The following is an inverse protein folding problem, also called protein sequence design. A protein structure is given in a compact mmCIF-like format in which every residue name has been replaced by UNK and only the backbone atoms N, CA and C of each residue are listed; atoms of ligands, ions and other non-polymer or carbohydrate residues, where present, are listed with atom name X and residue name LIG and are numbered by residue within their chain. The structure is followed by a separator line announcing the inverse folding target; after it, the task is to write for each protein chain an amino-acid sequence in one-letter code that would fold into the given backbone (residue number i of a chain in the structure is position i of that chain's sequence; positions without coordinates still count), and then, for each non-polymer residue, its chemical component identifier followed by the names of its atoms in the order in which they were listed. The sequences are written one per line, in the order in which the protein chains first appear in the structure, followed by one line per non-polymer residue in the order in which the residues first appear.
data_IF_365474346699
#
_entry.id   IF_365474346699
#
_cell.length_a   1.000
_cell.length_b   1.000
_cell.length_c   1.000
_cell.angle_alpha   90.00
_cell.angle_beta   90.00
_cell.angle_gamma   90.00
#
_symmetry.space_group_name_H-M   'P 1'
#
loop_
_entity.id
_entity.type
_entity.pdbx_description
1 polymer ?
#
# COMPACT_ATOMS: atom_id res chain seq x y z
N UNK A 1 -29.88 -19.73 5.69
CA UNK A 1 -29.02 -19.37 4.94
C UNK A 1 -27.69 -19.66 5.36
N UNK A 2 -26.91 -20.27 4.50
CA UNK A 2 -25.34 -20.40 5.02
C UNK A 2 -24.75 -19.65 4.83
N UNK A 3 -23.42 -19.28 5.15
CA UNK A 3 -22.36 -18.51 4.83
C UNK A 3 -21.75 -18.73 3.30
N UNK A 4 -22.30 -17.49 3.13
CA UNK A 4 -21.21 -17.21 1.19
C UNK A 4 -20.58 -17.14 0.63
N UNK A 5 -19.62 -16.00 1.26
CA UNK A 5 -19.04 -15.20 1.06
C UNK A 5 -17.53 -15.21 2.75
N UNK A 6 -16.46 -15.07 2.40
CA UNK A 6 -15.82 -14.76 3.25
C UNK A 6 -14.65 -13.59 3.29
N UNK A 7 -14.65 -12.15 3.73
CA UNK A 7 -14.12 -11.55 2.96
C UNK A 7 -12.80 -11.17 4.18
N UNK A 8 -11.29 -11.19 3.27
CA UNK A 8 -10.22 -10.56 4.28
C UNK A 8 -9.91 -8.93 3.94
N UNK A 9 -9.56 -8.91 5.32
CA UNK A 9 -8.85 -7.07 4.95
C UNK A 9 -7.08 -7.49 4.07
N UNK A 10 -6.49 -6.54 3.83
CA UNK A 10 -4.92 -6.95 2.88
C UNK A 10 -3.56 -6.80 3.83
N UNK A 11 -3.61 -5.41 4.02
CA UNK A 11 -2.46 -5.39 4.69
C UNK A 11 -2.37 -5.73 6.79
N UNK A 12 -1.69 -6.34 7.21
CA UNK A 12 -1.48 -7.01 8.51
C UNK A 12 -2.24 -8.36 8.62
N UNK A 13 -2.61 -9.11 7.04
CA UNK A 13 -3.86 -9.80 7.12
C UNK A 13 -3.60 -10.77 5.71
N UNK A 14 -3.44 -10.45 4.92
CA UNK A 14 -3.22 -11.46 3.92
C UNK A 14 -1.46 -11.00 3.61
N UNK A 15 -0.80 -9.74 3.42
CA UNK A 15 0.07 -9.03 3.52
C UNK A 15 0.62 -8.88 4.78
N UNK A 16 2.21 -8.32 4.87
CA UNK A 16 2.68 -7.80 5.87
C UNK A 16 2.62 -6.61 5.46
N UNK A 17 2.40 -5.63 6.67
CA UNK A 17 2.94 -3.70 6.31
C UNK A 17 3.75 -3.59 6.08
N UNK A 18 5.33 -4.12 5.25
CA UNK A 18 6.63 -3.77 5.23
C UNK A 18 6.54 -3.17 3.83
N UNK A 19 5.53 -3.29 2.58
CA UNK A 19 5.19 -3.30 1.40
C UNK A 19 4.73 -1.49 1.48
N UNK A 20 3.62 -1.46 2.18
CA UNK A 20 2.87 -0.23 2.50
C UNK A 20 3.77 0.92 2.89
N UNK A 21 4.66 0.29 4.49
CA UNK A 21 5.62 1.39 5.11
C UNK A 21 6.08 1.69 4.43
N UNK A 22 6.60 1.10 3.27
CA UNK A 22 8.44 1.29 3.05
C UNK A 22 7.82 2.36 1.64
N UNK A 23 7.15 2.14 1.19
CA UNK A 23 6.75 2.89 0.03
C UNK A 23 5.68 4.31 0.73
N UNK A 24 5.19 4.92 1.76
CA UNK A 24 4.72 6.20 2.77
C UNK A 24 6.23 6.13 3.19
N UNK A 25 6.74 5.75 4.05
CA UNK A 25 8.32 5.96 4.88
C UNK A 25 9.23 6.27 4.53
N UNK A 26 9.61 5.47 2.80
CA UNK A 26 11.03 5.53 2.46
C UNK A 26 11.05 5.86 1.02
N UNK A 27 10.03 5.30 0.34
CA UNK A 27 9.92 5.91 -1.36
C UNK A 27 9.54 7.21 -1.34
N UNK A 28 8.12 7.81 -0.71
CA UNK A 28 8.03 9.12 -1.02
C UNK A 28 8.61 10.40 -0.16
N UNK A 29 9.32 9.91 1.24
CA UNK A 29 10.47 10.86 1.20
C UNK A 29 11.60 11.00 0.79
N UNK A 30 12.46 9.47 -0.07
CA UNK A 30 13.40 10.13 -0.88
C UNK A 30 12.94 10.85 -2.22
N UNK A 31 11.99 10.76 -2.83
CA UNK A 31 11.43 11.22 -3.89
C UNK A 31 11.52 12.67 -3.78
N UNK A 32 10.94 13.37 -2.57
CA UNK A 32 10.56 14.50 -1.55
C UNK A 32 12.10 14.81 -2.06
N UNK A 33 13.49 14.61 -0.75
CA UNK A 33 14.53 14.99 -0.73
C UNK A 33 15.02 15.09 -2.37
N UNK A 34 14.85 14.14 -3.09
CA UNK A 34 16.06 14.53 -4.22
C UNK A 34 14.91 15.50 -4.95
N UNK A 35 13.85 15.75 -5.20
CA UNK A 35 13.29 16.87 -5.64
C UNK A 35 13.54 18.22 -5.30
N UNK A 36 13.47 18.37 -3.86
CA UNK A 36 14.21 20.01 -3.29
C UNK A 36 15.46 19.71 -2.68
N UNK A 37 16.13 18.94 -2.67
CA UNK A 37 17.83 19.05 -2.77
C UNK A 37 18.10 18.87 -1.33
N UNK A 38 17.08 18.19 -0.32
CA UNK A 38 17.19 18.26 1.05
C UNK A 38 17.77 16.77 1.76
N UNK A 39 18.52 16.46 2.60
CA UNK A 39 18.48 15.55 3.25
C UNK A 39 17.01 14.42 3.49
N UNK A 40 17.57 13.24 3.65
CA UNK A 40 16.13 12.43 3.80
C UNK A 40 15.60 12.27 5.14
N UNK A 41 16.48 12.58 6.31
CA UNK A 41 15.64 13.03 7.52
C UNK A 41 15.12 14.14 7.56
N UNK A 42 15.42 15.48 6.60
CA UNK A 42 14.58 16.55 6.99
C UNK A 42 13.53 16.19 5.90
N UNK A 43 13.47 15.59 4.42
CA UNK A 43 12.22 15.23 3.72
C UNK A 43 11.16 14.58 4.56
N UNK A 44 11.59 13.54 5.54
CA UNK A 44 10.72 12.73 5.91
C UNK A 44 10.05 13.31 6.72
N UNK A 45 10.87 13.80 7.99
CA UNK A 45 9.98 14.80 8.51
C UNK A 45 8.69 15.78 8.08
N UNK A 46 9.08 16.52 6.88
CA UNK A 46 8.44 17.11 6.34
C UNK A 46 7.36 16.80 5.44
N UNK A 47 7.29 15.10 5.04
CA UNK A 47 6.33 14.43 4.28
C UNK A 47 5.51 13.63 5.29
N UNK A 48 6.04 13.83 6.49
CA UNK A 48 4.90 12.96 7.89
C UNK A 48 4.14 14.33 8.41
N UNK A 49 4.62 15.27 8.68
CA UNK A 49 3.82 16.27 9.22
C UNK A 49 3.03 16.68 7.74
N UNK A 50 2.74 16.68 6.57
CA UNK A 50 2.19 16.78 5.69
C UNK A 50 0.73 15.72 5.81
N UNK A 51 1.47 14.38 6.16
CA UNK A 51 0.14 13.10 6.27
C UNK A 51 -0.79 13.31 7.32
N UNK A 52 0.07 13.94 8.46
CA UNK A 52 -0.72 14.14 9.93
C UNK A 52 -1.57 15.41 9.56
N UNK A 53 -1.33 16.24 8.88
CA UNK A 53 -2.00 17.78 8.22
C UNK A 53 -3.41 16.88 7.46
N UNK A 54 -3.27 15.42 6.59
CA UNK A 54 -4.18 15.47 6.23
C UNK A 54 -5.01 14.45 6.89
N UNK A 55 -4.67 13.60 7.30
CA UNK A 55 -5.08 12.80 8.32
C UNK A 55 -5.75 11.42 7.47
N UNK A 56 -5.66 9.94 8.32
CA UNK A 56 -5.87 9.09 7.71
C UNK A 56 -7.61 8.83 7.80
N UNK A 57 -8.56 9.93 8.49
CA UNK A 57 -9.60 10.08 8.11
C UNK A 57 -10.11 10.93 7.10
N UNK A 58 -8.99 11.04 6.00
CA UNK A 58 -9.33 11.69 4.86
C UNK A 58 -8.96 10.89 3.58
N UNK A 59 -9.89 10.36 2.52
CA UNK A 59 -9.44 9.27 1.57
C UNK A 59 -7.83 9.76 0.84
N UNK A 60 -7.94 11.14 0.61
CA UNK A 60 -6.61 11.37 -0.21
C UNK A 60 -5.62 10.97 0.79
N UNK A 61 -5.79 10.91 1.82
CA UNK A 61 -4.20 10.23 2.57
C UNK A 61 -4.06 8.70 2.15
N UNK A 62 -4.69 7.99 2.08
CA UNK A 62 -4.88 6.69 1.36
C UNK A 62 -4.11 6.77 -0.56
N UNK A 63 -4.41 8.16 -0.85
CA UNK A 63 -4.13 7.96 -2.58
C UNK A 63 -2.63 8.23 -3.10
N UNK A 64 -1.77 7.16 -3.33
CA UNK A 64 -0.31 7.71 -3.83
C UNK A 64 -0.19 8.53 -5.21
N UNK A 65 -1.02 8.86 -5.93
CA UNK A 65 -1.47 10.03 -6.59
C UNK A 65 -1.80 11.28 -5.77
N UNK A 66 -2.38 11.31 -5.54
CA UNK A 66 -2.23 12.48 -4.38
C UNK A 66 -1.21 13.59 -3.58
N UNK A 67 -0.31 12.29 -3.19
CA UNK A 67 0.82 12.33 -2.43
C UNK A 67 2.22 12.99 -3.92
N UNK A 68 1.96 12.26 -4.95
CA UNK A 68 2.92 12.41 -5.79
C UNK A 68 2.36 13.94 -6.49
N UNK A 69 1.61 14.27 -6.18
CA UNK A 69 0.60 15.58 -7.11
C UNK A 69 1.02 16.64 -5.73
N UNK A 70 0.60 16.61 -5.07
CA UNK A 70 0.86 17.87 -3.82
C UNK A 70 2.59 17.82 -3.65
N UNK A 71 2.74 16.96 -3.59
CA UNK A 71 4.71 17.14 -3.24
C UNK A 71 5.28 17.60 -4.79
N UNK A 72 4.63 17.57 -6.06
CA UNK A 72 5.10 17.99 -7.27
C UNK A 72 5.70 16.64 -7.88
N UNK A 73 5.82 15.64 -7.25
CA UNK A 73 7.13 14.98 -7.46
C UNK A 73 6.50 14.33 -9.24
N UNK A 74 7.87 14.10 -10.10
CA UNK A 74 8.24 14.06 -11.35
C UNK A 74 8.39 12.36 -11.67
N UNK A 75 7.29 11.51 -11.36
CA UNK A 75 7.32 9.97 -11.00
C UNK A 75 6.03 9.79 -11.69
N UNK A 76 6.20 8.97 -12.30
CA UNK A 76 5.18 7.39 -12.86
C UNK A 76 5.23 6.70 -11.73
N UNK A 77 3.65 6.93 -11.04
CA UNK A 77 3.35 5.78 -10.09
C UNK A 77 3.43 4.13 -10.43
N UNK A 78 2.57 3.89 -11.65
CA UNK A 78 2.89 2.23 -11.96
C UNK A 78 4.24 2.01 -12.17
N UNK A 79 5.07 3.00 -12.44
CA UNK A 79 6.64 2.27 -12.45
C UNK A 79 7.28 2.66 -10.67
N UNK A 80 7.08 3.18 -10.13
CA UNK A 80 6.90 3.06 -8.84
C UNK A 80 6.65 1.85 -8.45
N UNK A 81 5.37 1.32 -8.26
CA UNK A 81 4.83 0.48 -7.78
C UNK A 81 5.45 -0.74 -8.10
N UNK A 82 5.59 -1.31 -9.63
CA UNK A 82 6.60 -1.99 -10.17
C UNK A 82 7.89 -2.34 -9.41
N UNK A 83 8.68 -1.33 -9.29
CA UNK A 83 9.66 -1.81 -8.57
C UNK A 83 9.81 -2.04 -7.20
N UNK A 84 8.64 -1.49 -6.49
CA UNK A 84 8.69 -1.61 -4.55
C UNK A 84 7.76 -3.29 -4.93
N UNK A 85 6.90 -3.75 -5.97
CA UNK A 85 6.32 -4.83 -5.54
C UNK A 85 6.99 -6.04 -5.15
N UNK A 86 8.36 -6.49 -5.51
CA UNK A 86 9.40 -7.41 -5.33
C UNK A 86 9.30 -7.03 -3.38
N UNK A 87 8.80 -6.29 -2.59
CA UNK A 87 9.39 -6.26 -1.11
C UNK A 87 7.49 -6.79 -0.71
N UNK A 88 6.81 -7.44 -1.39
CA UNK A 88 5.47 -7.83 -1.18
C UNK A 88 5.69 -9.56 -0.55
N UNK A 89 5.36 -9.61 0.82
CA UNK A 89 5.77 -10.56 1.43
C UNK A 89 3.99 -11.11 2.07
N UNK A 90 3.74 -12.13 1.74
CA UNK A 90 2.68 -13.13 2.15
C UNK A 90 2.27 -13.74 3.55
N UNK A 91 2.05 -13.65 4.93
CA UNK A 91 1.77 -14.87 5.75
C UNK A 91 2.11 -15.97 5.18
N UNK A 92 2.27 -16.83 6.29
CA UNK A 92 2.73 -18.11 5.88
C UNK A 92 1.60 -19.25 5.30
N UNK A 93 0.30 -19.19 6.05
CA UNK A 93 -0.63 -19.36 6.25
C UNK A 93 -1.81 -19.00 5.20
N UNK A 94 -1.77 -18.03 4.35
CA UNK A 94 -2.70 -17.35 3.07
C UNK A 94 -2.46 -18.27 2.34
N UNK A 95 -1.76 -19.18 1.54
CA UNK A 95 -1.96 -19.82 0.26
C UNK A 95 -2.72 -21.44 0.83
N UNK A 96 -2.30 -21.86 2.22
CA UNK A 96 -3.29 -22.85 2.45
C UNK A 96 -4.69 -22.65 3.08
N UNK A 97 -4.92 -21.42 3.41
CA UNK A 97 -6.37 -20.83 3.92
C UNK A 97 -7.37 -20.38 2.67
N UNK A 98 -6.25 -19.64 1.74
CA UNK A 98 -7.06 -19.30 0.26
C UNK A 98 -7.50 -20.55 -0.26
N UNK A 99 -6.83 -21.76 -0.34
CA UNK A 99 -6.93 -22.71 -1.39
C UNK A 99 -7.83 -23.84 -0.72
N UNK A 100 -7.78 -23.48 0.99
CA UNK A 100 -8.83 -24.70 1.17
C UNK A 100 -10.19 -23.28 1.20
N UNK A 101 -10.02 -22.33 1.06
CA UNK A 101 -11.64 -21.42 1.45
C UNK A 101 -12.38 -21.51 -0.21
N UNK A 102 -11.24 -21.71 -1.25
CA UNK A 102 -11.63 -22.12 -2.95
C UNK A 102 -12.34 -23.01 -3.27
N UNK A 103 -13.49 -22.65 -4.04
CA UNK A 103 -14.29 -23.21 -4.67
C UNK A 103 -15.91 -24.19 -3.60
N UNK A 104 -15.61 -23.41 -2.39
CA UNK A 104 -16.41 -23.38 -1.23
C UNK A 104 -17.25 -22.28 -1.08
N UNK A 105 -16.21 -20.91 -0.93
CA UNK A 105 -16.73 -19.53 -0.87
C UNK A 105 -16.75 -18.66 -1.75
N UNK A 106 -17.30 -17.53 -1.92
CA UNK A 106 -17.01 -16.32 -2.81
C UNK A 106 -15.54 -15.79 -1.74
N UNK A 107 -14.78 -15.25 -2.51
CA UNK A 107 -13.58 -15.13 -1.08
C UNK A 107 -13.24 -13.25 -2.02
N UNK A 108 -13.15 -12.66 -1.00
CA UNK A 108 -13.15 -10.87 -1.20
C UNK A 108 -12.42 -10.27 -0.68
N UNK A 109 -11.24 -9.46 -1.35
CA UNK A 109 -10.57 -8.41 -0.76
C UNK A 109 -12.02 -7.35 -0.11
N UNK A 110 -11.45 -6.78 1.20
CA UNK A 110 -11.86 -5.71 1.64
C UNK A 110 -10.97 -4.54 2.23
N UNK A 111 -10.36 -4.01 1.52
CA UNK A 111 -9.26 -3.42 2.49
C UNK A 111 -9.39 -1.42 2.13
N UNK A 112 -8.62 -0.56 3.40
CA UNK A 112 -8.70 0.83 2.61
C UNK A 112 -7.65 1.03 1.63
N UNK A 113 -6.61 0.57 1.75
CA UNK A 113 -5.75 0.45 0.74
C UNK A 113 -5.65 1.04 -0.77
N UNK A 114 -5.15 2.10 -1.20
CA UNK A 114 -5.99 2.36 -2.68
C UNK A 114 -5.53 1.13 -4.00
N UNK A 115 -6.43 1.22 -4.53
CA UNK A 115 -6.01 0.13 -5.69
C UNK A 115 -4.69 -0.26 -6.62
N UNK A 116 -4.09 0.81 -6.42
CA UNK A 116 -2.66 -0.05 -7.17
C UNK A 116 -1.97 -0.67 -6.04
N UNK A 117 -2.12 -0.29 -4.32
CA UNK A 117 -1.88 -1.21 -3.52
C UNK A 117 -2.27 -2.66 -3.76
N UNK A 118 -3.39 -2.50 -3.98
CA UNK A 118 -4.37 -3.81 -3.84
C UNK A 118 -4.02 -5.01 -5.21
N UNK A 119 -3.83 -4.50 -6.04
CA UNK A 119 -3.85 -4.93 -7.43
C UNK A 119 -2.30 -4.90 -7.43
N UNK A 120 -0.81 -4.50 -6.78
CA UNK A 120 0.46 -5.39 -6.81
C UNK A 120 -0.10 -6.73 -5.40
N UNK A 121 -0.67 -6.31 -4.35
CA UNK A 121 0.12 -6.85 -3.26
C UNK A 121 -1.09 -8.57 -3.70
N UNK A 122 -2.14 -8.49 -4.72
CA UNK A 122 -2.65 -9.59 -5.00
C UNK A 122 -1.97 -10.32 -6.47
N UNK A 123 -1.32 -10.12 -6.51
CA UNK A 123 -0.67 -10.82 -8.20
C UNK A 123 -0.52 -12.25 -8.13
N UNK A 124 -0.22 -12.21 -6.87
CA UNK A 124 0.78 -13.76 -6.62
C UNK A 124 -0.24 -14.83 -5.96
N UNK A 125 -1.26 -14.47 -5.78
CA UNK A 125 -2.37 -14.97 -4.42
C UNK A 125 -3.45 -15.15 -5.28
#
# INVERSE_FOLDING_TARGET
MGIKAVSFDMDGTLVDDWFVEYFWFRVIPELYAEKYGIGFEDAWRRVVIEYDEIGDRDIRWYLPEYWIERFRLDVDLKHLMEKVEPLVKYFEDVEPTLAQLHGRYIIVVASNASKEFVEIETRRI
#
